data_IF_971845097130
#
_entry.id   IF_971845097130
#
_cell.length_a   1.000
_cell.length_b   1.000
_cell.length_c   1.000
_cell.angle_alpha   90.00
_cell.angle_beta   90.00
_cell.angle_gamma   90.00
#
_symmetry.space_group_name_H-M   'P 1'
#
loop_
_entity.id
_entity.type
_entity.pdbx_description
1 polymer ?
#
# COMPACT_ATOMS: atom_id res chain seq x y z
N UNK A 1 -24.27 21.70 9.52
CA UNK A 1 -23.12 20.12 9.35
C UNK A 1 -22.64 20.98 11.04
N UNK A 2 -22.88 19.82 12.27
CA UNK A 2 -22.51 19.87 13.05
C UNK A 2 -20.99 20.44 13.65
N UNK A 3 -21.27 21.50 14.66
CA UNK A 3 -19.78 22.11 15.34
C UNK A 3 -19.01 21.32 16.30
N UNK A 4 -19.75 19.97 16.74
CA UNK A 4 -19.18 19.10 18.05
C UNK A 4 -17.88 18.34 17.25
N UNK A 5 -16.93 19.00 17.06
CA UNK A 5 -16.01 17.94 16.85
C UNK A 5 -14.52 18.84 17.48
N UNK A 6 -14.87 19.83 18.23
CA UNK A 6 -14.07 20.15 19.45
C UNK A 6 -12.89 19.91 19.87
N UNK A 7 -12.14 19.73 19.21
CA UNK A 7 -10.34 19.26 20.09
C UNK A 7 -9.29 19.50 19.08
N UNK A 8 -9.92 19.49 17.62
CA UNK A 8 -7.82 19.39 16.97
C UNK A 8 -8.48 21.02 16.44
N UNK A 9 -7.39 22.30 16.17
CA UNK A 9 -7.23 23.36 15.27
C UNK A 9 -6.92 22.75 14.48
N UNK A 10 -7.73 23.94 13.52
CA UNK A 10 -7.75 23.81 11.71
C UNK A 10 -6.08 23.40 11.45
N UNK A 11 -5.08 23.91 12.25
CA UNK A 11 -3.53 23.68 12.47
C UNK A 11 -3.24 21.74 12.23
N UNK A 12 -3.80 21.28 13.15
CA UNK A 12 -3.77 19.77 13.71
C UNK A 12 -4.62 19.02 11.97
N UNK A 13 -5.64 19.41 11.79
CA UNK A 13 -6.30 18.75 10.68
C UNK A 13 -4.82 18.82 9.82
N UNK A 14 -4.64 20.34 9.13
CA UNK A 14 -3.78 20.14 8.10
C UNK A 14 -2.45 19.28 7.88
N UNK A 15 -2.08 19.05 9.62
CA UNK A 15 -0.61 18.45 10.16
C UNK A 15 -0.99 16.75 9.80
N UNK A 16 -2.45 15.96 9.75
CA UNK A 16 -2.70 14.69 9.22
C UNK A 16 -2.53 14.67 7.71
N UNK A 17 -3.55 15.55 7.59
CA UNK A 17 -3.38 15.71 5.42
C UNK A 17 -1.63 15.77 4.93
N UNK A 18 -1.22 16.37 5.77
CA UNK A 18 0.51 16.28 5.22
C UNK A 18 1.12 14.83 4.87
N UNK A 19 1.97 15.10 3.60
CA UNK A 19 2.62 13.77 2.60
C UNK A 19 3.54 14.15 3.50
N UNK A 20 4.25 14.47 4.38
CA UNK A 20 5.73 14.48 5.09
C UNK A 20 6.28 13.07 5.65
N UNK A 21 7.12 12.16 5.52
CA UNK A 21 6.93 11.22 5.48
C UNK A 21 6.67 10.03 5.43
N UNK A 22 6.18 10.68 4.69
CA UNK A 22 5.15 9.01 3.92
C UNK A 22 5.02 9.00 2.50
N UNK A 23 5.24 7.31 2.22
CA UNK A 23 5.47 6.85 0.99
C UNK A 23 4.39 6.41 0.15
N UNK A 24 4.48 6.73 -0.73
CA UNK A 24 3.10 5.60 -1.87
C UNK A 24 3.61 4.16 -2.10
N UNK A 25 3.24 3.45 -1.60
CA UNK A 25 2.96 2.11 -2.30
C UNK A 25 3.72 2.33 -4.21
N UNK A 26 4.16 1.26 -4.58
CA UNK A 26 4.89 1.39 -6.08
C UNK A 26 3.63 0.53 -6.84
N UNK A 27 2.99 -0.28 -6.07
CA UNK A 27 1.63 -0.96 -6.57
C UNK A 27 0.99 0.00 -6.96
N UNK A 28 0.49 -0.39 -8.75
CA UNK A 28 -0.49 0.82 -9.51
C UNK A 28 -1.75 0.65 -9.12
N UNK A 29 -2.09 -0.92 -8.35
CA UNK A 29 -3.74 -1.21 -8.04
C UNK A 29 -4.10 -0.63 -6.37
N UNK A 30 -2.96 -0.37 -5.85
CA UNK A 30 -3.01 -0.12 -3.93
C UNK A 30 -2.88 1.73 -3.57
N UNK A 31 -1.92 2.14 -4.85
CA UNK A 31 -1.40 3.91 -3.84
C UNK A 31 -1.67 3.93 -2.61
N UNK A 32 -1.70 2.89 -1.56
CA UNK A 32 -1.84 3.46 -0.15
C UNK A 32 -0.49 4.31 0.42
N UNK A 33 -0.70 5.41 0.92
CA UNK A 33 0.15 5.83 2.11
C UNK A 33 0.65 5.13 2.70
N UNK A 34 1.55 4.45 3.24
CA UNK A 34 2.54 4.30 4.63
C UNK A 34 3.23 5.06 5.04
N UNK A 35 3.11 5.10 6.59
CA UNK A 35 3.99 5.49 7.06
C UNK A 35 5.23 4.93 7.89
N UNK A 36 6.38 4.89 7.25
CA UNK A 36 7.61 3.86 7.81
C UNK A 36 7.97 4.07 8.95
N UNK A 37 8.60 3.12 10.06
CA UNK A 37 9.54 4.17 11.14
C UNK A 37 10.53 4.71 10.31
N UNK A 38 11.18 5.69 11.35
CA UNK A 38 12.42 6.23 11.25
C UNK A 38 13.62 4.68 11.05
N UNK A 39 14.32 5.15 9.65
CA UNK A 39 15.27 4.42 9.74
C UNK A 39 15.47 3.12 9.67
N UNK A 40 14.06 2.59 8.80
CA UNK A 40 13.82 1.23 8.86
C UNK A 40 14.35 1.08 7.30
N UNK A 41 14.63 -0.26 6.90
CA UNK A 41 15.21 -0.74 6.04
C UNK A 41 14.30 -0.80 4.76
N UNK A 42 13.25 -1.72 5.39
CA UNK A 42 11.68 -2.84 4.69
C UNK A 42 10.98 -1.81 5.49
N UNK A 43 9.65 -2.30 4.43
CA UNK A 43 8.65 -1.73 4.67
C UNK A 43 7.86 -2.97 3.68
N UNK A 44 6.35 -3.58 4.43
CA UNK A 44 5.29 -4.13 4.26
C UNK A 44 4.20 -2.94 4.14
N UNK A 45 3.67 -3.24 3.00
CA UNK A 45 2.46 -2.27 2.65
C UNK A 45 1.09 -3.36 3.72
N UNK A 46 0.29 -2.57 4.12
CA UNK A 46 -0.42 -3.30 5.23
C UNK A 46 -1.92 -3.49 4.32
N UNK A 47 -1.84 -3.04 3.19
CA UNK A 47 -3.28 -3.23 2.13
C UNK A 47 -2.65 -4.19 0.80
N UNK A 48 -1.74 -4.58 0.06
CA UNK A 48 -1.52 -5.44 -0.88
C UNK A 48 -0.40 -6.65 -0.16
N UNK A 49 0.26 -6.23 0.58
CA UNK A 49 1.38 -7.50 1.40
C UNK A 49 2.68 -7.05 0.80
N UNK A 50 3.01 -6.35 -0.11
CA UNK A 50 4.65 -6.23 -0.98
C UNK A 50 5.20 -5.53 -0.03
N UNK A 51 6.05 -6.65 -0.35
CA UNK A 51 7.71 -5.39 0.21
C UNK A 51 8.54 -4.96 -0.37
N UNK A 52 8.71 -3.56 0.33
CA UNK A 52 9.75 -2.60 -0.26
C UNK A 52 10.90 -2.54 0.31
N UNK A 53 11.74 -2.12 -0.26
CA UNK A 53 13.42 -1.61 0.30
C UNK A 53 13.14 -0.16 0.95
N UNK A 54 13.80 0.41 1.48
CA UNK A 54 13.51 1.66 1.49
C UNK A 54 14.87 2.36 1.73
N UNK A 55 15.23 3.57 1.48
CA UNK A 55 15.98 4.90 1.97
C UNK A 55 16.14 5.80 2.48
N UNK A 56 16.80 6.12 3.55
CA UNK A 56 16.26 7.53 4.21
C UNK A 56 17.98 8.53 3.07
N UNK A 57 17.07 9.75 3.22
CA UNK A 57 17.67 10.82 2.98
C UNK A 57 18.16 11.63 3.86
N UNK A 58 16.89 11.87 5.11
CA UNK A 58 17.14 12.21 5.91
C UNK A 58 15.91 11.33 7.02
N UNK A 59 15.89 11.18 8.10
CA UNK A 59 15.04 10.53 9.12
C UNK A 59 13.39 10.72 8.87
N UNK A 60 13.33 11.67 8.16
CA UNK A 60 12.15 12.56 8.27
C UNK A 60 11.51 11.87 6.20
N UNK A 61 12.25 11.83 5.53
CA UNK A 61 11.98 11.78 4.08
C UNK A 61 12.64 10.23 3.86
N UNK A 62 11.71 9.23 4.08
CA UNK A 62 11.86 8.16 3.15
C UNK A 62 12.20 8.07 1.51
N UNK A 63 12.73 6.79 0.43
CA UNK A 63 12.30 6.89 -0.34
C UNK A 63 12.64 5.45 -0.96
N UNK A 64 11.52 4.80 -1.74
CA UNK A 64 11.19 3.34 -2.06
C UNK A 64 12.76 3.36 -3.06
N UNK A 65 13.57 2.36 -2.59
CA UNK A 65 15.01 2.03 -3.99
C UNK A 65 14.44 0.92 -4.76
N UNK A 66 13.09 -0.11 -4.25
CA UNK A 66 12.29 -1.31 -5.10
C UNK A 66 11.99 -2.00 -4.00
N UNK A 67 10.95 -2.83 -4.96
CA UNK A 67 10.59 -3.89 -4.32
C UNK A 67 11.75 -5.34 -3.65
N UNK A 68 11.23 -5.84 -2.97
CA UNK A 68 11.80 -7.18 -2.46
C UNK A 68 11.08 -8.08 -3.42
N UNK A 69 12.39 -8.84 -4.25
CA UNK A 69 11.91 -9.51 -5.15
C UNK A 69 11.48 -10.91 -5.03
N UNK A 70 12.11 -11.07 -3.84
CA UNK A 70 11.86 -12.60 -3.62
C UNK A 70 10.21 -12.81 -3.38
N UNK A 71 9.96 -12.17 -2.07
CA UNK A 71 8.66 -11.85 -1.33
C UNK A 71 7.31 -11.45 -2.25
N UNK A 72 7.47 -10.69 -3.23
CA UNK A 72 6.97 -9.86 -4.17
C UNK A 72 6.08 -11.23 -5.26
N UNK A 73 7.24 -12.01 -5.75
CA UNK A 73 6.85 -12.77 -6.76
C UNK A 73 6.20 -14.54 -6.10
N UNK A 74 6.44 -14.30 -4.92
CA UNK A 74 5.65 -15.30 -4.35
C UNK A 74 4.29 -14.86 -4.01
N UNK A 75 4.01 -13.12 -3.73
CA UNK A 75 2.68 -13.49 -3.55
C UNK A 75 2.02 -12.60 -4.77
N UNK A 76 2.55 -12.49 -5.87
CA UNK A 76 2.37 -12.29 -7.08
C UNK A 76 1.43 -13.91 -7.83
N UNK A 77 2.39 -14.91 -7.79
CA UNK A 77 1.88 -16.08 -8.51
C UNK A 77 1.09 -16.62 -7.40
N UNK A 78 1.15 -16.36 -6.01
CA UNK A 78 -0.75 -16.75 -5.38
C UNK A 78 -1.41 -16.13 -5.79
N UNK A 79 -1.32 -14.69 -6.39
CA UNK A 79 -3.13 -14.41 -6.62
C UNK A 79 -3.33 -14.42 -8.14
N UNK A 80 -2.41 -14.84 -8.65
CA UNK A 80 -2.71 -15.31 -10.22
C UNK A 80 -3.18 -16.66 -9.98
N UNK A 81 -2.25 -17.30 -9.42
CA UNK A 81 -3.02 -18.89 -9.33
C UNK A 81 -4.92 -18.68 -9.19
N UNK A 82 -4.94 -17.82 -7.81
CA UNK A 82 -5.86 -17.52 -7.58
C UNK A 82 -7.65 -16.87 -8.52
N UNK A 83 -6.62 -16.03 -9.45
CA UNK A 83 -7.51 -15.30 -10.21
C UNK A 83 -7.66 -16.48 -11.70
N UNK A 84 -6.50 -17.11 -11.44
CA UNK A 84 -6.91 -17.78 -12.67
C UNK A 84 -8.16 -18.98 -12.50
N UNK A 85 -8.22 -19.44 -11.63
CA UNK A 85 -9.09 -20.24 -10.75
C UNK A 85 -10.35 -19.75 -11.15
N UNK A 86 -10.75 -18.56 -10.55
CA UNK A 86 -11.90 -18.14 -10.60
C UNK A 86 -12.27 -17.47 -12.32
N UNK A 87 -11.48 -17.72 -12.81
CA UNK A 87 -11.52 -16.95 -14.22
C UNK A 87 -11.80 -18.40 -15.18
N UNK A 88 -11.68 -19.64 -14.38
CA UNK A 88 -12.02 -20.88 -15.11
C UNK A 88 -13.84 -21.35 -14.92
N UNK A 89 -13.83 -21.01 -13.71
CA UNK A 89 -15.12 -21.63 -13.22
C UNK A 89 -16.09 -20.32 -13.69
N UNK A 90 -15.73 -19.11 -13.86
CA UNK A 90 -16.64 -18.04 -13.96
C UNK A 90 -16.75 -18.32 -16.12
N UNK A 91 -16.33 -19.54 -16.58
CA UNK A 91 -16.21 -19.42 -17.78
C UNK A 91 -16.85 -20.96 -18.08
N UNK A 92 -17.04 -21.68 -17.16
CA UNK A 92 -17.94 -22.61 -17.05
C UNK A 92 -19.27 -22.07 -16.83
N UNK A 93 -19.66 -21.80 -16.33
CA UNK A 93 -21.22 -20.88 -16.30
C UNK A 93 -21.82 -19.86 -16.90
N UNK A 94 -20.67 -19.18 -18.13
CA UNK A 94 -21.63 -18.63 -19.18
C UNK A 94 -21.73 -19.29 -20.56
N UNK A 95 -21.64 -20.34 -20.52
CA UNK A 95 -21.65 -21.81 -21.84
C UNK A 95 -23.14 -22.13 -21.64
N UNK A 96 -24.00 -21.69 -21.01
CA UNK A 96 -25.56 -22.59 -20.47
C UNK A 96 -26.73 -21.09 -21.14
N UNK A 97 -26.45 -20.99 -22.25
CA UNK A 97 -28.02 -20.40 -22.75
C UNK A 97 -28.09 -20.53 -24.52
#
# INVERSE_FOLDING_TARGET
>A
MTIESAKQSAAENLRKTRTFGKIRCHNPSCMERIQPEPGAQRVKCPTCGMEYRLFWVNPTLPRIRGPVWEVNREIAEKTFAEKQAAKKESAGKKGGR
#
